data_IF_355378193549
#
_entry.id   IF_355378193549
#
_cell.length_a   1.000
_cell.length_b   1.000
_cell.length_c   1.000
_cell.angle_alpha   90.00
_cell.angle_beta   90.00
_cell.angle_gamma   90.00
#
_symmetry.space_group_name_H-M   'P 1'
#
loop_
_entity.id
_entity.type
_entity.pdbx_description
1 polymer ?
#
# COMPACT_ATOMS: atom_id res chain seq x y z
N UNK A 1 -20.57 -29.50 -5.02
CA UNK A 1 -19.19 -29.58 -4.23
C UNK A 1 -19.72 -30.13 -2.87
N UNK A 2 -18.41 -29.81 -2.29
CA UNK A 2 -18.30 -30.72 -1.23
C UNK A 2 -18.57 -29.82 -0.22
N UNK A 3 -19.04 -29.39 0.90
CA UNK A 3 -19.46 -28.45 2.54
C UNK A 3 -17.45 -28.40 2.85
N UNK A 4 -16.79 -29.11 2.71
CA UNK A 4 -15.69 -28.92 3.01
C UNK A 4 -14.64 -27.78 1.87
N UNK A 5 -14.84 -28.29 0.58
CA UNK A 5 -14.77 -27.17 -0.36
C UNK A 5 -14.87 -25.82 -0.20
N UNK A 6 -16.32 -25.19 0.14
CA UNK A 6 -16.94 -24.03 0.54
C UNK A 6 -16.50 -23.74 1.49
N UNK A 7 -15.48 -24.42 2.91
CA UNK A 7 -15.03 -23.81 3.97
C UNK A 7 -13.52 -23.21 3.39
N UNK A 8 -12.85 -24.25 2.76
CA UNK A 8 -11.53 -23.94 1.57
C UNK A 8 -11.62 -22.46 1.71
N UNK A 9 -12.27 -22.38 0.41
CA UNK A 9 -12.45 -21.57 -0.28
C UNK A 9 -12.98 -20.25 0.67
N UNK A 10 -13.76 -20.29 1.59
CA UNK A 10 -14.13 -19.46 2.46
C UNK A 10 -13.02 -18.79 3.19
N UNK A 11 -12.28 -19.51 3.71
CA UNK A 11 -11.19 -19.35 4.61
C UNK A 11 -9.85 -18.50 3.47
N UNK A 12 -9.33 -19.27 2.49
CA UNK A 12 -9.01 -18.09 1.32
C UNK A 12 -9.60 -16.67 1.09
N UNK A 13 -10.52 -16.50 0.84
CA UNK A 13 -11.13 -15.50 0.33
C UNK A 13 -11.02 -14.37 1.49
N UNK A 14 -11.55 -15.09 2.71
CA UNK A 14 -11.66 -14.48 4.07
C UNK A 14 -10.09 -13.50 4.38
N UNK A 15 -9.04 -14.70 4.32
CA UNK A 15 -7.70 -14.01 4.36
C UNK A 15 -7.61 -12.98 3.26
N UNK A 16 -8.16 -13.00 1.60
CA UNK A 16 -7.91 -11.29 0.94
C UNK A 16 -8.49 -10.48 1.49
N UNK A 17 -9.81 -10.94 1.71
CA UNK A 17 -10.92 -9.28 1.95
C UNK A 17 -9.96 -8.95 3.14
N UNK A 18 -9.10 -9.39 4.44
CA UNK A 18 -8.90 -9.43 5.54
C UNK A 18 -7.77 -8.48 5.19
N UNK A 19 -6.60 -8.61 4.13
CA UNK A 19 -5.16 -7.64 3.99
C UNK A 19 -6.10 -6.35 2.87
N UNK A 20 -6.93 -6.86 1.96
CA UNK A 20 -7.27 -5.65 1.38
C UNK A 20 -7.64 -4.45 2.24
N UNK A 21 -9.13 -5.01 3.49
CA UNK A 21 -9.26 -3.91 4.54
C UNK A 21 -8.37 -3.64 5.16
N UNK A 22 -6.98 -4.08 5.47
CA UNK A 22 -5.80 -3.44 5.81
C UNK A 22 -4.78 -2.38 5.14
N UNK A 23 -5.13 -2.69 4.18
CA UNK A 23 -4.83 -1.90 2.59
C UNK A 23 -5.52 -0.32 2.55
N UNK A 24 -7.14 -0.91 2.58
CA UNK A 24 -7.87 0.44 2.71
C UNK A 24 -7.77 1.12 3.91
N UNK A 25 -7.80 0.72 5.01
CA UNK A 25 -7.49 1.54 6.40
C UNK A 25 -6.12 2.29 6.60
N UNK A 26 -4.77 1.72 6.12
CA UNK A 26 -3.89 2.20 6.05
C UNK A 26 -3.57 3.35 5.01
N UNK A 27 -4.14 3.52 3.90
CA UNK A 27 -4.59 4.75 2.84
C UNK A 27 -5.43 5.41 3.62
N UNK A 28 -6.40 5.35 4.20
CA UNK A 28 -7.38 6.76 4.97
C UNK A 28 -6.70 6.98 5.67
N UNK A 29 -5.99 6.15 6.79
CA UNK A 29 -4.79 6.78 7.83
C UNK A 29 -3.89 7.94 7.49
N UNK A 30 -3.28 7.17 5.83
CA UNK A 30 -2.03 8.10 5.67
C UNK A 30 -2.66 9.24 5.20
N UNK A 31 -4.01 9.39 4.17
CA UNK A 31 -4.34 10.73 3.90
C UNK A 31 -5.02 11.39 5.07
N UNK A 32 -5.63 10.80 6.11
CA UNK A 32 -5.66 12.02 6.94
C UNK A 32 -4.33 12.79 8.14
N UNK A 33 -3.62 11.94 7.84
CA UNK A 33 -2.42 12.33 8.63
C UNK A 33 -2.02 13.42 7.63
N UNK A 34 -1.77 13.01 6.38
CA UNK A 34 -1.31 14.23 5.77
C UNK A 34 -2.16 15.47 5.33
N UNK A 35 -3.76 15.45 5.45
CA UNK A 35 -4.32 16.29 5.68
C UNK A 35 -4.51 17.43 6.85
N UNK A 36 -3.72 16.33 7.96
CA UNK A 36 -3.20 17.08 9.17
C UNK A 36 -1.90 18.17 9.27
N UNK A 37 -0.78 17.08 8.56
CA UNK A 37 0.13 17.83 8.19
C UNK A 37 0.13 19.36 7.71
N UNK A 38 -0.39 19.43 6.63
CA UNK A 38 -0.65 20.36 5.37
C UNK A 38 -1.83 21.31 6.46
N UNK A 39 -2.99 20.81 6.74
CA UNK A 39 -3.49 22.02 8.23
C UNK A 39 -2.77 22.79 8.79
N UNK A 40 -2.18 22.00 9.85
CA UNK A 40 -0.72 22.52 10.78
C UNK A 40 -0.22 23.54 10.18
N UNK A 41 0.57 22.68 9.07
CA UNK A 41 1.75 23.56 8.25
C UNK A 41 1.01 25.03 8.37
N UNK A 42 -0.70 25.17 7.49
CA UNK A 42 -0.89 26.30 7.23
C UNK A 42 -1.33 27.29 8.01
N UNK A 43 -1.77 26.81 9.63
CA UNK A 43 -1.56 27.10 10.44
C UNK A 43 -0.53 28.26 11.44
N UNK A 44 0.93 27.57 10.71
CA UNK A 44 1.55 27.85 11.46
C UNK A 44 2.65 28.96 10.36
N UNK A 45 2.19 28.98 9.85
CA UNK A 45 3.13 30.28 8.25
C UNK A 45 2.51 31.46 8.91
N UNK A 46 1.06 32.24 9.59
CA UNK A 46 1.35 33.39 9.63
C UNK A 46 1.48 33.72 10.84
N UNK A 47 1.86 32.68 11.76
CA UNK A 47 2.65 33.30 13.13
C UNK A 47 4.19 33.29 12.91
N UNK A 48 4.51 32.73 12.05
CA UNK A 48 6.23 32.51 11.94
C UNK A 48 6.52 33.84 11.24
N UNK A 49 5.46 34.76 10.46
CA UNK A 49 6.00 35.91 10.20
C UNK A 49 5.64 37.17 10.85
N UNK A 50 5.33 37.02 11.98
CA UNK A 50 4.98 38.11 12.83
C UNK A 50 5.95 37.89 14.08
N UNK A 51 6.81 36.52 14.65
CA UNK A 51 7.16 36.89 16.09
C UNK A 51 8.12 36.00 16.29
N UNK A 52 8.75 35.07 15.61
CA UNK A 52 9.50 34.15 16.03
C UNK A 52 11.25 34.58 14.99
N UNK A 53 12.38 34.95 15.98
CA UNK A 53 13.52 34.97 14.90
C UNK A 53 14.41 33.04 14.69
N UNK A 54 13.20 32.33 14.50
CA UNK A 54 13.26 30.80 14.15
C UNK A 54 12.98 30.99 12.69
N UNK A 55 14.34 30.57 11.82
CA UNK A 55 14.05 30.07 10.51
C UNK A 55 12.80 29.29 10.37
N UNK A 56 12.06 29.47 8.94
CA UNK A 56 10.74 29.11 8.60
C UNK A 56 11.63 27.87 7.88
N UNK A 57 12.55 27.72 7.38
CA UNK A 57 12.90 26.38 6.68
C UNK A 57 13.25 25.37 7.54
N UNK A 58 13.69 25.53 8.84
CA UNK A 58 13.51 24.20 10.24
C UNK A 58 11.96 23.38 10.36
N UNK A 59 11.10 24.56 10.25
CA UNK A 59 9.51 24.22 10.32
C UNK A 59 9.35 23.14 9.27
N UNK A 60 9.90 23.72 8.32
CA UNK A 60 9.54 23.02 6.61
C UNK A 60 10.10 21.87 6.75
N UNK A 61 11.60 21.77 7.04
CA UNK A 61 12.24 20.35 7.60
C UNK A 61 11.96 19.70 7.94
N UNK A 62 11.57 19.95 9.28
CA UNK A 62 10.66 19.11 10.45
C UNK A 62 9.45 18.12 9.90
N UNK A 63 8.45 19.23 9.38
CA UNK A 63 7.42 18.56 8.37
C UNK A 63 7.12 17.99 7.31
N UNK A 64 8.85 18.12 6.72
CA UNK A 64 8.77 17.26 5.43
C UNK A 64 8.95 15.71 5.70
N UNK A 65 10.11 15.82 6.96
CA UNK A 65 10.72 14.38 7.66
C UNK A 65 9.32 13.51 8.02
N UNK A 66 8.38 14.62 8.47
CA UNK A 66 7.75 13.54 9.32
C UNK A 66 6.05 13.08 7.92
N UNK A 67 6.64 14.26 6.85
CA UNK A 67 5.25 13.09 5.81
C UNK A 67 6.17 12.26 4.77
N UNK A 68 7.51 12.55 4.73
CA UNK A 68 8.50 11.55 4.22
C UNK A 68 7.96 10.30 4.60
N UNK A 69 8.60 9.96 6.42
CA UNK A 69 8.19 8.71 6.79
C UNK A 69 7.63 8.17 7.09
N UNK A 70 5.93 8.90 6.99
CA UNK A 70 4.84 8.72 6.98
C UNK A 70 4.58 8.13 6.03
N UNK A 71 4.63 8.77 4.64
CA UNK A 71 4.49 8.23 2.84
C UNK A 71 5.46 6.46 3.19
N UNK A 72 6.34 6.58 3.49
CA UNK A 72 7.35 5.43 3.24
C UNK A 72 6.92 4.21 4.00
N UNK A 73 6.26 4.89 5.78
CA UNK A 73 6.06 3.49 6.01
C UNK A 73 4.21 2.90 5.24
N UNK A 74 3.47 3.79 4.82
CA UNK A 74 2.65 3.59 4.10
C UNK A 74 3.04 2.62 2.43
N UNK A 75 3.80 2.84 1.87
CA UNK A 75 4.33 2.12 1.04
C UNK A 75 4.37 0.70 1.43
N UNK A 76 5.57 0.92 2.04
CA UNK A 76 5.68 -0.76 2.87
C UNK A 76 4.77 -1.56 3.27
N UNK A 77 3.68 -0.74 4.57
CA UNK A 77 2.96 -1.48 4.53
C UNK A 77 2.04 -2.14 3.68
N UNK A 78 1.31 -1.24 2.99
CA UNK A 78 0.74 -1.88 1.59
C UNK A 78 1.41 -2.50 0.49
N UNK A 79 2.55 -2.79 0.31
CA UNK A 79 3.64 -3.79 -0.39
C UNK A 79 3.30 -4.81 0.54
N UNK A 80 3.36 -5.08 1.50
CA UNK A 80 3.11 -5.93 2.92
C UNK A 80 2.31 -7.08 2.92
N UNK A 81 0.87 -6.14 2.48
CA UNK A 81 -0.66 -6.77 2.67
C UNK A 81 -0.25 -7.55 0.96
N UNK A 82 -0.45 -6.70 -0.06
CA UNK A 82 -0.16 -7.25 -1.38
C UNK A 82 0.31 -8.70 -1.92
N UNK A 83 1.59 -8.34 -0.73
CA UNK A 83 2.60 -9.75 -1.16
C UNK A 83 1.84 -11.08 -0.22
N UNK A 84 0.82 -10.85 0.57
CA UNK A 84 0.60 -11.66 1.54
C UNK A 84 -0.83 -11.94 0.73
N UNK A 85 -1.96 -10.87 0.09
CA UNK A 85 -2.85 -11.51 -0.99
C UNK A 85 -2.37 -12.22 -2.09
N UNK A 86 -1.07 -11.78 -2.87
CA UNK A 86 -0.68 -12.71 -3.96
C UNK A 86 -0.21 -13.95 -3.41
N UNK A 87 1.03 -14.45 -2.18
CA UNK A 87 1.04 -15.48 -1.62
C UNK A 87 -0.47 -16.32 -2.15
N UNK A 88 -1.51 -15.87 -0.91
CA UNK A 88 -2.98 -16.26 -0.58
C UNK A 88 -3.10 -16.70 -2.08
N UNK A 89 -3.54 -15.76 -3.41
CA UNK A 89 -3.87 -16.24 -4.46
C UNK A 89 -2.67 -16.94 -5.29
N UNK A 90 -1.76 -16.90 -5.50
CA UNK A 90 -0.73 -17.78 -5.78
C UNK A 90 -1.00 -19.74 -5.57
N UNK A 91 -1.28 -19.47 -4.05
CA UNK A 91 -1.50 -21.15 -3.58
C UNK A 91 -2.86 -21.50 -4.16
N UNK A 92 -3.66 -20.40 -4.32
CA UNK A 92 -5.12 -20.93 -4.35
C UNK A 92 -5.06 -21.33 -5.83
N UNK A 93 -4.23 -20.97 -6.68
CA UNK A 93 -4.53 -20.84 -8.02
C UNK A 93 -3.40 -21.70 -8.56
N UNK A 94 -2.36 -22.08 -8.34
CA UNK A 94 -1.50 -22.63 -9.20
C UNK A 94 -1.54 -23.83 -8.91
N UNK A 95 -1.67 -25.00 -9.94
CA UNK A 95 -0.59 -26.43 -9.37
C UNK A 95 0.63 -25.48 -10.06
N UNK A 96 2.11 -26.61 -9.16
CA UNK A 96 3.25 -25.70 -9.46
C UNK A 96 4.01 -27.24 -10.07
N UNK A 97 4.61 -26.63 -11.22
CA UNK A 97 5.50 -27.73 -12.32
C UNK A 97 6.91 -27.72 -12.04
N UNK A 98 7.50 -28.73 -11.78
CA UNK A 98 8.98 -29.02 -11.55
C UNK A 98 9.74 -28.57 -13.03
N UNK A 99 11.14 -28.76 -12.95
CA UNK A 99 11.84 -28.29 -14.17
C UNK A 99 11.74 -29.77 -15.45
N UNK A 100 11.03 -30.78 -15.16
CA UNK A 100 10.73 -31.87 -15.75
C UNK A 100 8.92 -31.77 -16.07
N UNK A 101 8.19 -30.97 -15.60
CA UNK A 101 7.72 -30.86 -16.55
C UNK A 101 6.07 -31.89 -15.82
N UNK A 102 6.47 -32.33 -14.93
CA UNK A 102 5.41 -33.13 -14.00
C UNK A 102 5.01 -31.98 -12.37
N UNK A 103 3.70 -32.28 -12.37
CA UNK A 103 2.71 -31.57 -11.25
C UNK A 103 3.44 -31.64 -9.87
N UNK A 104 4.17 -31.20 -9.24
CA UNK A 104 4.51 -32.06 -7.64
C UNK A 104 3.25 -31.46 -6.45
N UNK A 105 2.44 -30.70 -6.79
CA UNK A 105 1.38 -30.48 -6.18
C UNK A 105 0.33 -29.40 -6.66
N UNK A 106 -0.62 -30.67 -6.35
CA UNK A 106 -1.90 -29.43 -7.04
C UNK A 106 -2.17 -28.46 -6.56
N UNK A 107 -2.74 -27.15 -6.89
CA UNK A 107 -3.34 -25.99 -6.06
C UNK A 107 -4.80 -26.71 -5.40
N UNK A 108 -4.44 -25.68 -4.56
CA UNK A 108 -5.56 -26.28 -3.58
C UNK A 108 -7.09 -26.15 -4.39
N UNK A 109 -7.09 -25.15 -5.18
CA UNK A 109 -8.65 -25.56 -5.67
C UNK A 109 -8.84 -26.60 -7.06
N UNK A 110 -7.47 -26.95 -7.11
CA UNK A 110 -7.52 -28.25 -8.13
C UNK A 110 -7.89 -29.60 -7.35
N UNK A 111 -7.14 -29.41 -5.99
CA UNK A 111 -7.92 -30.75 -5.32
C UNK A 111 -9.20 -30.51 -4.86
N UNK A 112 -10.14 -29.11 -4.56
CA UNK A 112 -11.01 -28.57 -3.72
C UNK A 112 -12.29 -28.57 -4.47
N UNK A 113 -11.70 -28.30 -5.41
CA UNK A 113 -13.10 -27.89 -6.90
C UNK A 113 -12.21 -28.55 -8.26
N UNK A 114 -12.17 -29.64 -8.47
CA UNK A 114 -11.87 -30.43 -9.81
C UNK A 114 -12.84 -29.70 -10.81
N UNK A 115 -14.37 -29.32 -10.61
CA UNK A 115 -15.48 -29.29 -11.44
C UNK A 115 -14.51 -27.15 -11.89
N UNK A 116 -13.81 -26.92 -11.18
CA UNK A 116 -13.89 -25.54 -11.55
C UNK A 116 -14.97 -24.35 -10.95
N UNK A 117 -15.63 -24.81 -10.56
CA UNK A 117 -17.13 -23.90 -10.37
C UNK A 117 -16.93 -23.27 -9.33
N UNK A 118 -15.71 -23.16 -7.93
CA UNK A 118 -15.41 -22.03 -7.23
C UNK A 118 -14.70 -20.73 -7.87
N UNK A 119 -15.11 -19.40 -7.62
CA UNK A 119 -14.62 -18.30 -8.90
C UNK A 119 -13.03 -18.09 -8.07
N UNK A 120 -12.52 -17.04 -8.49
CA UNK A 120 -10.99 -16.25 -8.24
C UNK A 120 -11.04 -15.80 -6.77
N UNK A 121 -10.38 -15.82 -5.97
CA UNK A 121 -10.19 -15.04 -4.79
C UNK A 121 -10.15 -13.82 -4.53
N UNK A 122 -9.17 -13.74 -5.89
CA UNK A 122 -8.81 -12.44 -6.56
C UNK A 122 -9.74 -11.65 -7.24
N UNK A 123 -9.76 -10.23 -7.28
CA UNK A 123 -10.30 -9.49 -7.98
C UNK A 123 -9.60 -9.16 -9.77
N UNK A 124 -10.37 -9.17 -10.54
CA UNK A 124 -9.79 -8.85 -11.71
C UNK A 124 -9.87 -9.50 -12.70
N UNK A 125 -10.60 -10.64 -12.92
CA UNK A 125 -10.28 -12.02 -14.31
C UNK A 125 -9.35 -12.63 -14.02
N UNK A 126 -8.98 -13.78 -14.51
CA UNK A 126 -7.57 -14.22 -15.19
C UNK A 126 -6.81 -13.09 -15.67
N UNK A 127 -7.56 -12.03 -15.78
CA UNK A 127 -6.28 -11.23 -16.58
C UNK A 127 -5.61 -9.95 -15.79
N UNK A 128 -4.41 -10.37 -15.79
CA UNK A 128 -3.36 -10.17 -14.64
C UNK A 128 -3.14 -8.63 -14.82
N UNK A 129 -3.58 -8.25 -15.90
CA UNK A 129 -3.83 -6.33 -15.77
C UNK A 129 -4.53 -5.26 -14.91
N UNK A 130 -5.40 -6.07 -14.58
CA UNK A 130 -6.77 -5.46 -14.01
C UNK A 130 -6.23 -5.20 -12.40
N UNK A 131 -6.04 -6.37 -12.17
CA UNK A 131 -5.42 -6.87 -10.64
C UNK A 131 -3.91 -5.82 -10.17
N UNK A 132 -3.54 -5.22 -11.04
CA UNK A 132 -2.31 -4.70 -11.21
C UNK A 132 -2.46 -3.09 -11.22
N UNK A 133 -3.79 -2.78 -11.71
CA UNK A 133 -4.45 -1.05 -11.57
C UNK A 133 -4.95 -0.85 -10.55
N UNK A 134 -5.28 -1.59 -9.91
CA UNK A 134 -6.04 -1.83 -8.24
C UNK A 134 -4.88 -1.50 -7.64
N UNK A 135 -3.79 -2.25 -7.56
CA UNK A 135 -2.59 -1.98 -6.90
C UNK A 135 -1.78 -0.69 -7.04
N UNK A 136 -2.05 -0.27 -7.79
CA UNK A 136 -1.47 1.00 -8.33
C UNK A 136 -1.86 2.33 -7.60
N UNK A 137 -3.24 2.25 -7.82
CA UNK A 137 -3.92 4.05 -6.80
C UNK A 137 -3.01 3.89 -5.61
N UNK A 138 -3.38 3.02 -4.58
CA UNK A 138 -2.50 2.76 -3.11
C UNK A 138 -1.39 2.93 -3.04
N UNK A 139 -0.55 2.34 -3.99
CA UNK A 139 1.23 2.74 -3.93
C UNK A 139 1.46 4.07 -4.31
N UNK A 140 0.64 4.48 -5.54
CA UNK A 140 1.34 6.29 -6.00
C UNK A 140 0.62 6.98 -5.44
N UNK A 141 -0.56 7.29 -4.66
CA UNK A 141 -0.55 8.48 -3.76
C UNK A 141 0.30 8.59 -2.74
N UNK A 142 0.38 7.92 -1.70
CA UNK A 142 1.74 7.98 -0.78
C UNK A 142 3.28 8.21 -1.50
N UNK A 143 3.41 7.61 -2.76
CA UNK A 143 4.34 7.91 -3.61
C UNK A 143 4.62 9.70 -4.09
N UNK A 144 3.58 9.64 -4.40
CA UNK A 144 3.32 11.47 -4.87
C UNK A 144 3.15 12.42 -4.01
N UNK A 145 2.54 12.18 -3.05
CA UNK A 145 2.68 12.49 -2.03
C UNK A 145 4.18 13.05 -1.12
N UNK A 146 4.82 11.68 -0.76
CA UNK A 146 6.03 11.52 -0.63
C UNK A 146 6.86 12.77 -1.08
N UNK A 147 6.95 12.25 -2.60
CA UNK A 147 7.52 13.13 -3.76
C UNK A 147 7.52 15.12 -3.33
N UNK A 148 6.32 15.70 -3.05
CA UNK A 148 6.19 16.64 -2.56
C UNK A 148 6.85 16.93 -1.41
N UNK A 149 6.88 16.42 -0.24
CA UNK A 149 7.51 16.56 1.09
C UNK A 149 8.87 16.55 0.60
N UNK A 150 9.43 15.76 -0.49
CA UNK A 150 11.12 15.41 -0.88
C UNK A 150 11.19 16.96 -1.41
N UNK A 151 10.47 16.89 -1.81
CA UNK A 151 10.68 18.60 -2.82
C UNK A 151 11.00 19.73 -1.75
N UNK A 152 10.03 19.84 -1.18
CA UNK A 152 9.58 20.53 -0.24
C UNK A 152 11.00 20.74 1.00
N UNK A 153 11.38 19.57 1.51
CA UNK A 153 12.77 19.04 1.88
C UNK A 153 14.12 19.88 1.65
N UNK A 154 14.43 19.26 0.13
CA UNK A 154 15.10 19.86 -0.38
C UNK A 154 15.52 21.57 -0.93
N UNK A 155 14.30 21.97 -1.09
CA UNK A 155 14.24 23.16 -1.27
C UNK A 155 14.51 24.15 -0.10
N UNK A 156 13.79 23.83 1.10
CA UNK A 156 13.69 24.31 1.96
C UNK A 156 15.77 23.92 2.84
N UNK A 157 16.11 22.89 2.97
CA UNK A 157 17.81 22.81 3.01
C UNK A 157 18.82 23.38 2.22
N UNK A 158 18.30 23.54 0.92
CA UNK A 158 19.33 24.23 0.13
C UNK A 158 19.52 25.89 0.55
N UNK A 159 17.79 26.36 1.13
CA UNK A 159 17.89 27.84 1.44
C UNK A 159 18.41 28.09 2.66
N UNK A 160 18.18 27.43 3.80
CA UNK A 160 18.96 27.46 5.10
C UNK A 160 20.59 27.52 4.59
N UNK A 161 21.45 26.49 4.03
CA UNK A 161 22.82 26.50 3.32
C UNK A 161 22.98 27.83 2.83
N UNK A 162 22.24 28.28 1.97
CA UNK A 162 22.68 29.62 1.40
C UNK A 162 22.42 30.73 2.76
N UNK A 163 21.79 30.60 3.95
CA UNK A 163 21.47 31.76 4.26
C UNK A 163 22.67 31.92 6.11
N UNK A 164 23.29 30.63 5.76
CA UNK A 164 24.03 30.30 6.96
C UNK A 164 25.82 30.87 6.83
#
# INVERSE_FOLDING_TARGET
>A
LEPESIQIYQLYREKVVHEDTLINFRTSWFVTLQAFLFTSLALTLPKMSSDLDFPIEYIFILFSLIGIAASITTIVSVEAADAAINKAAAKWSKPYYDDEGRVPELGVRDVVDPAGLLPAIKGGGSNEGIGVRGKSSSVVLPGAIGMLWLIMFCYSAIKLVHSA
#
